data_IF_224781470158
#
_entry.id   IF_224781470158
#
_cell.length_a   1.000
_cell.length_b   1.000
_cell.length_c   1.000
_cell.angle_alpha   90.00
_cell.angle_beta   90.00
_cell.angle_gamma   90.00
#
_symmetry.space_group_name_H-M   'P 1'
#
loop_
_entity.id
_entity.type
_entity.pdbx_description
1 polymer ?
#
# COMPACT_ATOMS: atom_id res chain seq x y z
N UNK A 1 -9.92 -68.74 35.36
CA UNK A 1 -10.94 -68.75 36.71
C UNK A 1 -10.70 -66.98 37.29
N UNK A 2 -11.82 -66.91 37.82
CA UNK A 2 -12.44 -66.11 39.02
C UNK A 2 -12.11 -64.30 38.81
N UNK A 3 -12.66 -63.55 38.28
CA UNK A 3 -14.56 -63.31 38.59
C UNK A 3 -14.62 -61.66 38.33
N UNK A 4 -15.88 -61.50 38.20
CA UNK A 4 -16.49 -60.25 37.69
C UNK A 4 -16.65 -59.39 39.54
N UNK A 5 -17.73 -58.37 39.76
CA UNK A 5 -17.54 -56.93 39.02
C UNK A 5 -17.83 -56.03 39.57
N UNK A 6 -17.98 -54.27 39.06
CA UNK A 6 -18.00 -53.48 39.78
C UNK A 6 -18.80 -52.17 39.08
N UNK A 7 -19.98 -52.79 39.22
CA UNK A 7 -20.47 -51.30 37.95
C UNK A 7 -20.75 -49.84 39.35
N UNK A 8 -21.08 -48.68 38.99
CA UNK A 8 -21.65 -47.73 39.28
C UNK A 8 -22.15 -46.55 37.91
N UNK A 9 -23.40 -46.64 37.80
CA UNK A 9 -24.31 -45.67 36.77
C UNK A 9 -23.67 -44.56 37.24
N UNK A 10 -23.84 -43.25 36.33
CA UNK A 10 -24.18 -42.23 36.37
C UNK A 10 -24.46 -41.34 34.78
N UNK A 11 -25.96 -41.77 34.68
CA UNK A 11 -26.93 -40.68 33.75
C UNK A 11 -26.59 -39.47 34.33
N UNK A 12 -26.16 -38.05 33.50
CA UNK A 12 -27.33 -37.46 33.16
C UNK A 12 -26.71 -36.60 32.33
N UNK A 13 -27.85 -36.49 31.11
CA UNK A 13 -27.80 -35.82 29.92
C UNK A 13 -27.44 -34.77 29.32
N UNK A 14 -27.03 -34.47 27.98
CA UNK A 14 -25.96 -33.73 27.86
C UNK A 14 -26.93 -32.05 27.64
N UNK A 15 -26.24 -31.23 27.43
CA UNK A 15 -26.50 -30.12 26.38
C UNK A 15 -25.06 -29.62 26.12
N UNK A 16 -25.38 -29.15 24.24
CA UNK A 16 -24.64 -28.70 23.49
C UNK A 16 -23.65 -27.54 23.61
N UNK A 17 -22.81 -27.44 23.24
CA UNK A 17 -22.01 -26.00 23.24
C UNK A 17 -20.66 -26.00 22.33
N UNK A 18 -21.41 -25.94 20.98
CA UNK A 18 -20.46 -26.18 19.93
C UNK A 18 -20.19 -24.40 19.82
N UNK A 19 -18.74 -23.71 19.83
CA UNK A 19 -18.47 -23.02 19.19
C UNK A 19 -16.91 -22.97 19.01
N UNK A 20 -17.03 -24.01 17.30
CA UNK A 20 -15.84 -23.78 16.77
C UNK A 20 -15.62 -21.95 16.68
N UNK A 21 -14.89 -21.13 16.72
CA UNK A 21 -14.34 -20.24 16.48
C UNK A 21 -14.61 -19.95 14.88
N UNK A 22 -15.80 -19.71 14.17
CA UNK A 22 -15.68 -19.73 12.70
C UNK A 22 -15.08 -18.82 12.20
N UNK A 23 -14.12 -18.91 11.27
CA UNK A 23 -13.51 -17.98 10.40
C UNK A 23 -14.55 -16.55 10.00
N UNK A 24 -14.15 -15.15 9.94
CA UNK A 24 -15.13 -14.13 9.63
C UNK A 24 -13.89 -14.07 8.53
N UNK A 25 -13.86 -14.91 7.52
CA UNK A 25 -13.62 -14.02 6.48
C UNK A 25 -14.89 -13.17 5.75
N UNK A 26 -14.41 -12.27 6.10
CA UNK A 26 -15.75 -11.50 6.13
C UNK A 26 -15.03 -10.40 4.80
N UNK A 27 -14.43 -10.89 3.47
CA UNK A 27 -14.69 -9.89 1.87
C UNK A 27 -15.81 -9.86 2.42
N UNK A 28 -16.64 -8.40 2.85
CA UNK A 28 -17.43 -7.78 2.70
C UNK A 28 -17.36 -6.96 1.05
N UNK A 29 -18.12 -7.27 0.01
CA UNK A 29 -18.31 -7.16 -1.02
C UNK A 29 -18.00 -5.83 -1.29
N UNK A 30 -16.97 -5.09 -2.01
CA UNK A 30 -17.11 -3.63 -2.28
C UNK A 30 -18.14 -3.71 -3.29
N UNK A 31 -18.51 -2.95 -2.36
CA UNK A 31 -20.13 -2.41 -3.04
C UNK A 31 -20.59 -2.93 -4.99
N UNK A 32 -21.00 -4.40 -4.63
CA UNK A 32 -22.05 -4.59 -5.86
C UNK A 32 -23.11 -3.54 -6.16
N UNK A 33 -23.09 -2.55 -7.47
CA UNK A 33 -24.21 -1.91 -7.83
C UNK A 33 -23.90 -1.04 -8.69
N UNK A 34 -23.98 -0.56 -10.00
CA UNK A 34 -24.28 0.14 -11.35
C UNK A 34 -23.13 1.79 -11.20
N UNK A 35 -21.91 1.89 -11.69
CA UNK A 35 -20.91 2.74 -12.32
C UNK A 35 -20.08 2.10 -13.22
N UNK A 36 -19.54 2.89 -13.60
CA UNK A 36 -18.37 2.26 -15.09
C UNK A 36 -17.59 1.47 -14.27
N UNK A 37 -16.75 0.38 -14.31
CA UNK A 37 -15.78 -0.07 -14.33
C UNK A 37 -14.52 0.76 -14.52
N UNK A 38 -13.74 1.67 -13.36
CA UNK A 38 -12.72 2.57 -14.01
C UNK A 38 -11.75 1.31 -14.36
N UNK A 39 -11.30 1.02 -15.79
CA UNK A 39 -9.80 -0.03 -15.53
C UNK A 39 -8.76 1.15 -15.60
N UNK A 40 -7.81 0.86 -15.13
CA UNK A 40 -6.83 1.73 -15.36
C UNK A 40 -5.38 0.64 -16.06
N UNK A 41 -4.78 1.39 -16.56
CA UNK A 41 -3.73 1.10 -17.37
C UNK A 41 -2.04 1.35 -17.69
N UNK A 42 -1.15 0.78 -16.85
CA UNK A 42 -0.11 0.63 -17.09
C UNK A 42 0.60 2.07 -18.12
N UNK A 43 1.03 2.82 -18.08
CA UNK A 43 1.89 3.61 -18.98
C UNK A 43 3.17 3.44 -18.72
N UNK A 44 4.01 2.05 -18.29
CA UNK A 44 5.25 2.05 -18.06
C UNK A 44 5.42 1.31 -17.04
N UNK A 45 6.89 1.25 -16.68
CA UNK A 45 7.09 0.06 -16.25
C UNK A 45 8.66 1.33 -14.94
N UNK A 46 8.78 0.95 -13.70
CA UNK A 46 9.49 1.46 -12.97
C UNK A 46 10.62 0.36 -12.74
N UNK A 47 11.69 0.38 -12.93
CA UNK A 47 13.10 -0.34 -12.72
C UNK A 47 13.91 0.09 -11.18
N UNK A 48 13.93 -0.62 -10.59
CA UNK A 48 14.62 -0.38 -9.01
C UNK A 48 15.59 -1.20 -8.65
N UNK A 49 16.82 -0.71 -7.81
CA UNK A 49 17.61 -2.39 -6.71
C UNK A 49 17.06 -3.00 -6.46
N UNK A 50 15.45 -2.63 -5.49
CA UNK A 50 14.71 -3.28 -5.14
C UNK A 50 14.33 -4.69 -5.51
N UNK A 51 14.70 -5.91 -5.88
CA UNK A 51 13.84 -7.07 -6.51
C UNK A 51 12.85 -7.63 -5.89
N UNK A 52 12.25 -7.30 -4.54
CA UNK A 52 11.57 -7.60 -3.77
C UNK A 52 11.39 -7.09 -2.37
N UNK A 53 10.30 -7.06 -2.09
CA UNK A 53 9.29 -6.00 -0.93
C UNK A 53 10.43 -5.96 0.06
N UNK A 54 11.21 -7.00 0.54
CA UNK A 54 11.72 -6.84 1.82
C UNK A 54 13.35 -5.89 1.45
N UNK A 55 13.17 -6.09 0.40
CA UNK A 55 14.88 -5.00 -0.16
C UNK A 55 13.89 -3.68 -0.18
N UNK A 56 13.07 -3.03 -0.07
CA UNK A 56 12.37 -1.90 -0.27
C UNK A 56 12.84 -1.02 1.24
N UNK A 57 13.32 -0.12 1.27
CA UNK A 57 13.54 0.47 2.08
C UNK A 57 12.45 1.33 2.79
N UNK A 58 12.43 1.28 4.04
CA UNK A 58 11.34 1.54 5.01
C UNK A 58 10.78 2.93 4.85
N UNK A 59 9.42 3.26 4.79
CA UNK A 59 9.19 4.65 4.69
C UNK A 59 9.70 5.40 5.93
N UNK A 60 10.19 6.64 5.71
CA UNK A 60 10.67 7.28 6.83
C UNK A 60 11.86 7.23 6.80
N UNK A 61 12.81 6.21 6.66
CA UNK A 61 14.24 5.83 7.27
C UNK A 61 14.87 6.41 6.19
N UNK A 62 15.91 7.17 6.50
CA UNK A 62 17.19 8.20 5.70
C UNK A 62 16.79 8.73 4.65
N UNK A 63 17.14 9.70 4.37
CA UNK A 63 17.00 10.00 1.99
C UNK A 63 17.34 9.51 1.79
N UNK A 64 16.13 9.35 1.05
CA UNK A 64 15.95 8.28 -0.01
C UNK A 64 16.48 8.48 -1.40
N UNK A 65 17.79 7.72 -1.40
CA UNK A 65 19.18 8.07 -1.94
C UNK A 65 19.26 6.88 -3.23
N UNK A 66 18.75 5.88 -3.30
CA UNK A 66 18.40 4.75 -4.28
C UNK A 66 18.00 5.55 -5.70
N UNK A 67 18.49 5.34 -6.78
CA UNK A 67 18.29 5.76 -8.44
C UNK A 67 17.54 4.21 -8.90
N UNK A 68 17.19 5.00 -9.76
CA UNK A 68 15.78 4.09 -10.73
C UNK A 68 15.69 4.43 -12.09
N UNK A 69 15.01 3.77 -12.38
CA UNK A 69 14.75 3.88 -14.60
C UNK A 69 13.31 4.02 -14.33
N UNK A 70 12.53 4.92 -15.03
CA UNK A 70 11.12 5.36 -15.17
C UNK A 70 10.90 4.59 -16.53
N UNK A 71 10.54 3.51 -17.11
CA UNK A 71 10.65 3.64 -18.73
C UNK A 71 8.84 3.12 -19.21
N UNK A 72 8.82 4.44 -19.70
CA UNK A 72 7.29 4.61 -20.50
C UNK A 72 7.20 3.94 -21.47
N UNK A 73 5.81 3.00 -21.88
CA UNK A 73 5.70 2.64 -23.04
C UNK A 73 5.79 3.71 -24.38
N UNK A 74 6.33 3.07 -25.75
CA UNK A 74 6.36 3.69 -26.76
C UNK A 74 5.07 4.86 -27.30
N UNK A 75 3.81 3.80 -26.74
CA UNK A 75 2.88 4.82 -27.31
C UNK A 75 2.56 6.11 -26.22
N UNK A 76 3.18 6.52 -25.29
CA UNK A 76 3.26 7.83 -24.37
C UNK A 76 4.19 8.25 -24.39
N UNK A 77 4.68 8.45 -25.35
CA UNK A 77 6.29 9.06 -25.30
C UNK A 77 6.33 10.18 -25.72
N UNK A 78 5.28 10.88 -25.79
CA UNK A 78 4.99 12.03 -26.56
C UNK A 78 4.50 12.70 -25.32
N UNK A 79 4.11 12.22 -24.22
CA UNK A 79 3.41 12.43 -23.11
C UNK A 79 4.91 13.26 -21.89
N UNK A 80 5.77 12.85 -22.72
CA UNK A 80 7.41 13.16 -21.74
C UNK A 80 7.42 14.41 -22.35
N UNK A 81 7.12 15.34 -23.11
CA UNK A 81 7.23 16.44 -23.90
C UNK A 81 7.62 17.73 -22.89
N UNK A 82 8.54 18.35 -22.59
CA UNK A 82 9.10 19.26 -21.79
C UNK A 82 9.27 18.59 -20.48
N UNK A 83 9.19 17.41 -19.91
CA UNK A 83 9.15 16.82 -18.10
C UNK A 83 11.05 17.23 -17.69
N UNK A 84 11.59 17.92 -18.25
CA UNK A 84 12.86 18.12 -18.19
C UNK A 84 13.26 19.47 -17.48
N UNK A 85 12.37 20.37 -17.87
CA UNK A 85 12.06 21.23 -17.05
C UNK A 85 11.62 21.37 -15.57
N UNK A 86 11.18 19.98 -14.71
CA UNK A 86 11.45 19.92 -13.88
C UNK A 86 12.35 18.95 -13.09
N UNK A 87 12.32 19.52 -11.49
CA UNK A 87 13.51 18.88 -10.91
C UNK A 87 12.92 17.43 -10.37
N UNK A 88 11.89 17.79 -10.19
CA UNK A 88 11.00 16.31 -9.04
C UNK A 88 9.69 15.98 -9.80
N UNK A 89 9.32 15.36 -9.42
CA UNK A 89 8.38 14.27 -10.06
C UNK A 89 7.46 13.58 -9.05
N UNK A 90 6.01 13.33 -8.96
CA UNK A 90 5.36 12.42 -8.52
C UNK A 90 5.08 10.85 -9.48
N UNK A 91 5.15 10.08 -9.08
CA UNK A 91 5.23 9.04 -9.63
C UNK A 91 4.01 7.85 -9.28
N UNK A 92 3.15 7.91 -9.21
CA UNK A 92 1.52 6.99 -9.27
C UNK A 92 1.96 5.39 -9.82
N UNK A 93 1.71 4.20 -8.96
CA UNK A 93 2.42 3.19 -9.23
C UNK A 93 1.71 2.27 -8.85
N UNK A 94 1.32 0.59 -8.81
CA UNK A 94 0.70 -0.16 -8.29
C UNK A 94 1.63 -0.77 -7.40
N UNK A 95 1.42 -1.12 -6.21
CA UNK A 95 1.95 -1.75 -5.29
C UNK A 95 1.15 -3.69 -5.84
N UNK A 96 1.88 -4.03 -6.86
CA UNK A 96 2.14 -5.14 -7.16
C UNK A 96 2.39 -6.34 -6.59
N UNK A 97 2.97 -6.27 -5.33
CA UNK A 97 3.66 -7.67 -4.89
C UNK A 97 2.55 -7.71 -3.09
N UNK A 98 1.24 -7.31 -3.45
CA UNK A 98 0.68 -7.33 -2.45
C UNK A 98 -1.22 -7.08 -2.48
N UNK A 99 -1.54 -8.55 -1.50
CA UNK A 99 -2.78 -8.98 -2.13
C UNK A 99 -3.98 -8.90 -0.75
N UNK A 100 -5.15 -8.45 -0.86
CA UNK A 100 -5.90 -8.01 0.34
C UNK A 100 -5.47 -6.95 0.39
N UNK A 101 -6.32 -6.61 2.09
CA UNK A 101 -6.18 -5.38 3.22
C UNK A 101 -6.92 -5.31 4.20
N UNK A 102 -6.23 -5.03 5.14
CA UNK A 102 -7.33 -4.47 6.84
C UNK A 102 -7.67 -3.37 6.50
N UNK A 103 -9.03 -3.21 7.01
CA UNK A 103 -9.05 -1.55 7.69
C UNK A 103 -8.02 -0.86 9.06
N UNK A 104 -7.66 -1.17 9.43
CA UNK A 104 -6.93 -1.53 10.81
C UNK A 104 -5.63 -1.80 10.39
N UNK A 105 -4.60 -1.24 10.52
CA UNK A 105 -3.37 -2.01 10.64
C UNK A 105 -2.39 -1.50 11.71
N UNK A 106 -1.24 -2.84 12.37
CA UNK A 106 0.23 -1.98 12.86
C UNK A 106 0.87 -1.29 12.41
N UNK A 107 1.60 0.06 12.37
CA UNK A 107 2.59 0.46 11.83
C UNK A 107 3.88 0.06 12.85
N UNK A 108 5.15 -0.63 11.99
CA UNK A 108 6.02 -1.39 12.19
C UNK A 108 5.43 -3.00 12.88
N UNK A 109 4.22 -3.67 12.81
CA UNK A 109 3.74 -4.53 13.17
C UNK A 109 3.58 -4.76 14.65
N UNK A 110 4.48 -4.20 15.07
CA UNK A 110 4.14 -3.69 17.19
C UNK A 110 3.69 -2.57 17.33
N UNK A 111 3.22 -1.46 16.76
CA UNK A 111 2.74 -0.29 16.98
C UNK A 111 1.38 -0.34 17.03
N UNK A 112 0.74 0.92 17.51
CA UNK A 112 -1.00 1.03 17.55
C UNK A 112 -1.55 0.57 16.77
N UNK A 113 -2.67 0.16 16.94
CA UNK A 113 -4.02 -0.20 15.51
C UNK A 113 -4.39 0.97 15.45
N UNK A 114 -3.78 1.41 14.08
CA UNK A 114 -4.21 2.64 12.93
C UNK A 114 -5.30 2.12 12.44
N UNK A 115 -6.12 3.23 11.46
CA UNK A 115 -6.59 2.83 10.55
C UNK A 115 -5.82 3.21 9.25
N UNK A 116 -6.57 2.38 8.39
CA UNK A 116 -5.33 2.28 7.03
C UNK A 116 -5.07 3.29 6.27
N UNK A 117 -6.17 4.22 6.14
CA UNK A 117 -6.10 5.64 5.64
C UNK A 117 -5.29 6.80 6.38
N UNK A 118 -4.83 5.93 7.59
CA UNK A 118 -4.30 7.25 8.37
C UNK A 118 -2.91 6.49 8.53
N UNK A 119 -2.44 5.82 7.67
CA UNK A 119 -1.48 5.33 7.25
C UNK A 119 -0.62 5.42 5.90
N UNK A 120 0.87 5.53 5.25
CA UNK A 120 1.23 4.60 3.88
C UNK A 120 1.12 3.04 4.10
N UNK A 121 0.72 1.90 4.22
CA UNK A 121 0.51 0.83 4.26
C UNK A 121 0.15 0.91 2.90
N UNK A 122 1.09 -0.29 2.63
CA UNK A 122 1.00 -1.14 0.98
C UNK A 122 0.02 -1.73 0.66
N UNK A 123 -1.04 -2.20 1.60
CA UNK A 123 -1.85 -3.39 1.43
C UNK A 123 -3.47 -2.33 1.89
N UNK A 124 -3.85 -2.26 0.42
CA UNK A 124 -4.99 -1.42 0.56
C UNK A 124 -6.58 -2.02 -0.49
N UNK A 125 -7.18 -1.26 -0.34
CA UNK A 125 -8.44 -1.14 -1.91
C UNK A 125 -8.14 -1.12 -3.31
N UNK A 126 -7.12 -0.05 -2.73
CA UNK A 126 -6.76 0.25 -4.41
C UNK A 126 -5.30 0.13 -4.21
N UNK A 127 -4.27 -0.67 -4.49
CA UNK A 127 -2.76 -0.82 -4.43
C UNK A 127 -2.25 0.34 -5.23
N UNK A 128 -2.22 1.78 -4.94
CA UNK A 128 -1.74 2.51 -5.73
C UNK A 128 -0.46 3.41 -4.34
N UNK A 129 0.25 3.16 -4.95
CA UNK A 129 1.90 3.96 -4.57
C UNK A 129 1.81 5.26 -5.57
N UNK A 130 2.40 6.14 -4.47
CA UNK A 130 2.96 7.41 -4.44
C UNK A 130 4.14 7.93 -3.78
N UNK A 131 5.03 8.35 -4.79
CA UNK A 131 5.94 8.47 -4.37
C UNK A 131 7.17 9.90 -5.41
N UNK A 132 7.85 10.76 -4.37
CA UNK A 132 8.26 12.13 -4.90
C UNK A 132 9.62 11.43 -5.05
N UNK A 133 9.97 11.60 -6.80
CA UNK A 133 11.46 11.45 -6.79
C UNK A 133 12.00 12.49 -7.48
N UNK A 134 13.35 12.51 -7.66
CA UNK A 134 14.42 13.77 -8.24
C UNK A 134 14.67 13.10 -9.33
N UNK A 135 14.06 13.94 -10.38
CA UNK A 135 14.65 13.47 -12.03
C UNK A 135 16.58 14.08 -12.42
N UNK A 136 16.79 12.92 -12.58
CA UNK A 136 18.46 13.42 -13.18
C UNK A 136 18.43 13.44 -14.33
N UNK A 137 17.82 13.09 -15.41
CA UNK A 137 17.92 13.13 -16.51
C UNK A 137 16.83 11.99 -17.15
N UNK A 138 16.77 12.09 -19.40
CA UNK A 138 15.89 12.05 -20.07
C UNK A 138 16.92 10.87 -21.04
N UNK A 139 16.50 9.69 -21.43
CA UNK A 139 16.97 9.63 -22.66
C UNK A 139 15.89 8.57 -23.68
N UNK A 140 15.44 9.17 -24.66
CA UNK A 140 14.03 8.47 -25.14
C UNK A 140 12.75 8.76 -23.89
N UNK A 141 12.73 7.42 -23.91
CA UNK A 141 11.05 7.24 -23.05
C UNK A 141 11.25 6.92 -21.84
N UNK A 142 12.80 6.73 -21.36
CA UNK A 142 13.46 6.66 -20.32
C UNK A 142 13.75 7.36 -19.09
N UNK A 143 13.66 7.70 -18.13
CA UNK A 143 13.87 8.80 -17.19
C UNK A 143 15.21 8.03 -16.12
N UNK A 144 15.99 8.51 -15.49
CA UNK A 144 16.66 8.25 -14.64
C UNK A 144 16.39 8.90 -13.29
N UNK A 145 16.28 8.72 -12.13
CA UNK A 145 15.37 9.30 -11.05
C UNK A 145 16.30 8.85 -9.58
N UNK A 146 16.09 9.75 -8.60
CA UNK A 146 16.49 9.21 -7.34
C UNK A 146 15.07 9.34 -6.66
N UNK A 147 15.70 8.66 -5.35
CA UNK A 147 14.45 8.43 -4.53
C UNK A 147 13.38 7.25 -4.50
N UNK A 148 13.50 6.27 -5.10
CA UNK A 148 12.82 5.25 -5.47
C UNK A 148 12.48 4.47 -4.23
N UNK A 149 11.32 3.82 -3.97
CA UNK A 149 10.90 2.90 -2.68
C UNK A 149 9.80 2.29 -3.11
N UNK A 150 10.12 1.70 -4.08
CA UNK A 150 9.22 0.20 -4.54
C UNK A 150 9.97 -0.56 -5.15
N UNK A 151 9.52 -1.74 -5.09
CA UNK A 151 9.46 -3.74 -6.13
C UNK A 151 10.20 -3.04 -7.60
N UNK A 152 11.24 -3.47 -7.98
CA UNK A 152 11.31 -3.51 -9.03
C UNK A 152 10.59 -4.06 -10.24
N UNK A 153 9.94 -3.47 -11.37
CA UNK A 153 8.81 -3.99 -11.72
C UNK A 153 7.46 -3.34 -11.60
N UNK A 154 7.58 -2.38 -10.35
CA UNK A 154 6.17 -2.10 -10.42
C UNK A 154 5.07 -1.28 -12.00
N UNK A 155 4.13 -1.93 -12.17
CA UNK A 155 3.44 -0.74 -12.64
C UNK A 155 3.35 1.06 -13.04
N UNK A 156 3.54 1.49 -13.65
CA UNK A 156 3.88 3.11 -13.78
C UNK A 156 1.94 2.93 -13.75
N UNK A 157 1.36 3.88 -13.00
CA UNK A 157 0.23 4.63 -13.93
C UNK A 157 0.13 5.91 -14.01
N UNK A 158 0.93 7.16 -13.52
CA UNK A 158 0.98 8.25 -13.95
C UNK A 158 2.15 9.08 -13.23
N UNK A 159 2.13 10.25 -14.11
CA UNK A 159 3.71 10.87 -14.20
C UNK A 159 2.99 12.24 -13.33
N UNK A 160 3.56 13.18 -12.20
CA UNK A 160 3.09 14.20 -12.31
C UNK A 160 4.39 15.21 -11.92
N UNK A 161 4.47 16.75 -12.37
CA UNK A 161 5.49 17.55 -12.00
C UNK A 161 5.71 18.10 -10.64
N UNK A 162 5.87 17.88 -9.65
CA UNK A 162 6.24 18.11 -8.42
C UNK A 162 6.63 20.18 -8.68
N UNK A 163 4.79 20.65 -7.68
CA UNK A 163 4.33 22.16 -7.89
C UNK A 163 4.55 22.38 -6.52
N UNK A 164 5.37 23.57 -6.32
CA UNK A 164 5.66 23.90 -4.58
C UNK A 164 4.06 24.42 -4.05
N UNK A 165 3.94 25.36 -4.53
CA UNK A 165 2.49 25.83 -4.81
C UNK A 165 1.07 25.35 -4.08
N UNK A 166 1.10 23.98 -4.77
CA UNK A 166 0.00 23.13 -4.93
C UNK A 166 0.23 21.84 -3.72
N UNK A 167 1.45 20.89 -3.81
CA UNK A 167 2.44 20.00 -3.28
C UNK A 167 3.05 20.13 -1.90
N UNK A 168 3.55 21.41 -1.55
CA UNK A 168 3.55 22.42 -0.38
C UNK A 168 3.38 23.09 0.23
N UNK A 169 1.79 23.73 0.07
CA UNK A 169 1.67 24.76 0.69
C UNK A 169 2.12 25.29 1.82
N UNK A 170 2.51 24.54 2.95
CA UNK A 170 2.86 24.66 4.41
C UNK A 170 4.24 25.15 4.57
N UNK A 171 5.08 24.80 3.28
CA UNK A 171 6.62 24.75 3.36
C UNK A 171 7.34 23.86 4.15
N UNK A 172 6.90 22.74 3.92
CA UNK A 172 7.55 21.29 4.87
C UNK A 172 7.37 21.08 6.48
N UNK A 173 5.87 21.90 6.86
CA UNK A 173 5.47 21.44 7.97
C UNK A 173 4.12 20.36 7.78
N UNK A 174 4.80 19.38 8.54
CA UNK A 174 3.82 18.16 8.47
C UNK A 174 2.85 18.17 9.31
N UNK A 175 2.07 18.57 8.77
CA UNK A 175 0.48 18.72 9.47
C UNK A 175 -0.07 17.56 10.63
N UNK A 176 1.24 16.74 11.33
CA UNK A 176 0.58 16.22 12.60
C UNK A 176 1.03 17.37 13.35
N UNK A 177 0.27 18.20 13.46
CA UNK A 177 -0.17 19.27 15.00
C UNK A 177 -0.61 18.40 15.82
N UNK A 178 0.61 18.03 17.24
CA UNK A 178 0.73 17.63 17.98
C UNK A 178 -0.53 17.46 18.83
N UNK A 179 -1.37 16.81 19.20
CA UNK A 179 -2.30 16.26 19.37
C UNK A 179 -3.62 16.88 19.51
N UNK A 180 -4.47 17.23 18.15
CA UNK A 180 -5.59 17.32 18.26
C UNK A 180 -6.31 15.96 18.39
N UNK A 181 -6.78 16.16 19.84
CA UNK A 181 -7.77 15.34 20.31
C UNK A 181 -8.95 15.52 19.82
N UNK A 182 -9.50 14.21 19.43
CA UNK A 182 -10.83 13.50 18.26
C UNK A 182 -11.70 13.86 19.45
N UNK A 183 -12.38 14.73 19.71
CA UNK A 183 -13.52 14.67 20.66
C UNK A 183 -14.76 13.74 19.83
N UNK A 184 -14.48 12.37 19.98
CA UNK A 184 -15.75 12.06 19.09
C UNK A 184 -17.51 12.29 19.85
N UNK A 185 -17.76 12.95 19.32
CA UNK A 185 -19.32 12.98 19.64
C UNK A 185 -20.20 11.71 19.11
N UNK A 186 -20.48 10.87 20.09
CA UNK A 186 -21.17 9.64 19.39
C UNK A 186 -22.76 9.75 18.90
#
# INVERSE_FOLDING_TARGET
MRGRPGEREGRSEGLRGSSGVPGANRTRPVRSSCGPFWRVFPIGIIRTPFPRIESVPESGSEPRTAEGQVEVFPEFEEGLEGIERHTRLWLLFLLHCREGFDLTVRRRGSGPLTGLFSTRCPCRPNPIGITLVRLLGRSGRTLRVVGVDMVSGSPLLDIKPFVVSSDDPSGGRTGVEAEAKWEGKR
#
